data_IF_999788211065
#
_entry.id   IF_999788211065
#
_cell.length_a   1.000
_cell.length_b   1.000
_cell.length_c   1.000
_cell.angle_alpha   90.00
_cell.angle_beta   90.00
_cell.angle_gamma   90.00
#
_symmetry.space_group_name_H-M   'P 1'
#
loop_
_entity.id
_entity.type
_entity.pdbx_description
1 polymer ?
#
# COMPACT_ATOMS: atom_id res chain seq x y z
N UNK A 1 -37.86 -43.23 -25.77
CA UNK A 1 -38.63 -42.20 -25.75
C UNK A 1 -36.87 -41.52 -24.74
N UNK A 2 -36.23 -40.30 -24.64
CA UNK A 2 -35.68 -39.92 -24.34
C UNK A 2 -35.97 -39.65 -22.52
N UNK A 3 -34.57 -39.46 -21.87
CA UNK A 3 -35.43 -39.07 -19.94
C UNK A 3 -35.56 -38.04 -19.95
N UNK A 4 -35.62 -37.04 -21.09
CA UNK A 4 -36.03 -35.51 -21.14
C UNK A 4 -37.96 -35.28 -21.20
N UNK A 5 -38.03 -36.41 -22.37
CA UNK A 5 -39.51 -36.49 -23.01
C UNK A 5 -40.47 -36.60 -21.63
N UNK A 6 -39.73 -37.49 -20.41
CA UNK A 6 -40.69 -38.11 -19.33
C UNK A 6 -40.86 -36.86 -18.29
N UNK A 7 -40.26 -35.80 -18.52
CA UNK A 7 -40.42 -34.83 -17.68
C UNK A 7 -41.35 -33.81 -18.19
N UNK A 8 -41.93 -33.65 -16.96
CA UNK A 8 -43.35 -32.62 -17.36
C UNK A 8 -42.97 -30.99 -17.89
N UNK A 9 -43.79 -30.87 -19.08
CA UNK A 9 -43.89 -29.17 -19.83
C UNK A 9 -42.91 -28.14 -18.59
N UNK A 10 -43.25 -28.48 -17.99
CA UNK A 10 -43.03 -27.66 -16.81
C UNK A 10 -41.11 -27.50 -16.61
N UNK A 11 -40.79 -28.77 -16.40
CA UNK A 11 -39.21 -28.42 -16.55
C UNK A 11 -39.16 -28.26 -17.59
N UNK A 12 -39.26 -29.14 -18.32
CA UNK A 12 -38.60 -28.58 -19.94
C UNK A 12 -38.30 -27.66 -20.62
N UNK A 13 -38.98 -26.61 -19.70
CA UNK A 13 -38.76 -25.01 -19.63
C UNK A 13 -38.00 -24.45 -18.75
N UNK A 14 -38.25 -24.86 -17.62
CA UNK A 14 -37.09 -24.47 -16.52
C UNK A 14 -35.71 -24.65 -16.50
N UNK A 15 -35.40 -26.18 -16.87
CA UNK A 15 -34.08 -26.23 -16.74
C UNK A 15 -33.29 -25.78 -18.10
N UNK A 16 -33.80 -25.58 -19.03
CA UNK A 16 -33.12 -24.15 -19.83
C UNK A 16 -32.56 -23.18 -19.08
N UNK A 17 -33.96 -22.40 -18.57
CA UNK A 17 -33.97 -21.52 -17.97
C UNK A 17 -32.94 -20.90 -16.93
N UNK A 18 -32.81 -22.27 -16.09
CA UNK A 18 -31.91 -22.45 -14.84
C UNK A 18 -30.45 -22.44 -15.38
N UNK A 19 -30.14 -22.92 -16.34
CA UNK A 19 -28.48 -23.21 -16.94
C UNK A 19 -28.44 -21.86 -18.14
N UNK A 20 -28.92 -21.04 -18.29
CA UNK A 20 -29.04 -19.46 -18.87
C UNK A 20 -28.57 -18.75 -17.90
N UNK A 21 -29.61 -18.64 -16.79
CA UNK A 21 -28.82 -17.45 -16.16
C UNK A 21 -27.08 -18.42 -15.64
N UNK A 22 -27.17 -19.61 -15.11
CA UNK A 22 -26.02 -20.04 -14.56
C UNK A 22 -24.75 -20.19 -15.51
N UNK A 23 -24.70 -19.94 -16.45
CA UNK A 23 -23.45 -19.34 -17.90
C UNK A 23 -23.84 -17.46 -17.62
N UNK A 24 -24.81 -17.31 -17.38
CA UNK A 24 -24.90 -15.54 -17.26
C UNK A 24 -23.41 -15.21 -16.24
N UNK A 25 -24.06 -15.72 -14.82
CA UNK A 25 -23.08 -15.72 -13.52
C UNK A 25 -21.67 -16.22 -13.98
N UNK A 26 -21.53 -16.94 -15.00
CA UNK A 26 -19.99 -17.54 -14.99
C UNK A 26 -19.53 -17.24 -16.08
N UNK A 27 -20.09 -15.82 -17.23
CA UNK A 27 -19.42 -15.34 -17.66
C UNK A 27 -19.20 -13.83 -17.13
N UNK A 28 -19.69 -13.53 -16.05
CA UNK A 28 -19.81 -12.31 -15.33
C UNK A 28 -18.45 -12.89 -14.09
N UNK A 29 -18.03 -13.42 -13.67
CA UNK A 29 -16.99 -14.49 -12.93
C UNK A 29 -15.76 -14.67 -14.04
N UNK A 30 -15.91 -14.84 -14.96
CA UNK A 30 -14.83 -15.20 -15.85
C UNK A 30 -14.35 -13.91 -16.34
N UNK A 31 -15.26 -13.19 -16.49
CA UNK A 31 -15.03 -11.45 -17.03
C UNK A 31 -14.37 -10.55 -15.74
N UNK A 32 -14.87 -10.84 -14.93
CA UNK A 32 -14.44 -10.22 -13.35
C UNK A 32 -13.11 -10.89 -13.01
N UNK A 33 -12.81 -12.05 -13.16
CA UNK A 33 -11.20 -12.86 -13.54
C UNK A 33 -10.61 -12.49 -14.20
N UNK A 34 -10.74 -12.13 -15.49
CA UNK A 34 -9.87 -11.84 -16.40
C UNK A 34 -9.69 -10.33 -16.60
N UNK A 35 -10.02 -9.41 -15.97
CA UNK A 35 -10.01 -7.72 -15.89
C UNK A 35 -8.93 -7.31 -14.65
N UNK A 36 -9.08 -8.71 -14.34
CA UNK A 36 -8.80 -8.29 -12.84
C UNK A 36 -7.56 -8.86 -11.82
N UNK A 37 -7.29 -10.15 -12.52
CA UNK A 37 -6.31 -11.24 -12.00
C UNK A 37 -5.11 -11.27 -13.11
N UNK A 38 -4.11 -11.33 -12.26
CA UNK A 38 -2.44 -11.44 -13.28
C UNK A 38 -2.73 -13.03 -13.51
N UNK A 39 -3.20 -13.54 -13.08
CA UNK A 39 -3.09 -15.16 -13.09
C UNK A 39 -4.24 -15.91 -13.85
N UNK A 40 -3.75 -16.00 -15.32
CA UNK A 40 -4.74 -16.78 -16.12
C UNK A 40 -4.79 -18.39 -16.06
N UNK A 41 -4.32 -19.02 -15.19
CA UNK A 41 -5.10 -20.37 -14.60
C UNK A 41 -6.04 -20.68 -13.95
N UNK A 42 -7.09 -19.38 -13.12
CA UNK A 42 -8.29 -19.47 -12.70
C UNK A 42 -9.55 -18.99 -13.47
N UNK A 43 -9.04 -17.98 -14.25
CA UNK A 43 -10.29 -17.80 -15.70
C UNK A 43 -10.16 -19.01 -16.47
N UNK A 44 -8.77 -20.21 -16.67
CA UNK A 44 -9.53 -21.33 -16.85
C UNK A 44 -10.46 -22.17 -16.67
N UNK A 45 -10.45 -22.32 -14.94
CA UNK A 45 -11.40 -23.06 -14.90
C UNK A 45 -12.89 -22.28 -15.12
N UNK A 46 -12.78 -21.25 -15.19
CA UNK A 46 -14.35 -20.76 -15.44
C UNK A 46 -14.57 -20.61 -16.81
N UNK A 47 -14.05 -20.84 -17.91
CA UNK A 47 -13.99 -20.89 -19.23
C UNK A 47 -14.20 -22.69 -19.11
N UNK A 48 -13.70 -23.52 -18.83
CA UNK A 48 -13.33 -25.30 -18.74
C UNK A 48 -15.50 -25.28 -18.17
N UNK A 49 -15.89 -24.65 -17.45
CA UNK A 49 -17.29 -24.81 -16.49
C UNK A 49 -18.34 -24.25 -18.24
N UNK A 50 -17.54 -23.01 -18.59
CA UNK A 50 -18.39 -22.48 -19.94
C UNK A 50 -18.43 -23.05 -20.83
N UNK A 51 -17.31 -23.88 -21.16
CA UNK A 51 -17.09 -25.00 -22.58
C UNK A 51 -18.03 -26.12 -22.21
N UNK A 52 -18.53 -26.68 -21.11
CA UNK A 52 -18.77 -27.45 -20.99
C UNK A 52 -21.10 -27.48 -21.16
N UNK A 53 -20.95 -26.09 -20.30
CA UNK A 53 -22.16 -25.96 -20.48
C UNK A 53 -23.03 -25.21 -21.36
N UNK A 54 -22.07 -24.57 -22.41
CA UNK A 54 -22.93 -23.91 -23.64
C UNK A 54 -23.47 -24.73 -24.63
N UNK A 55 -22.53 -26.25 -24.96
CA UNK A 55 -23.00 -27.07 -25.90
C UNK A 55 -24.10 -27.67 -25.33
N UNK A 56 -24.25 -27.92 -23.68
CA UNK A 56 -25.62 -28.66 -22.87
C UNK A 56 -26.63 -27.92 -22.94
N UNK A 57 -26.63 -26.35 -22.96
CA UNK A 57 -27.72 -25.66 -23.31
C UNK A 57 -28.04 -25.54 -24.54
N UNK A 58 -27.03 -25.61 -25.62
CA UNK A 58 -27.73 -25.41 -27.17
C UNK A 58 -28.22 -26.84 -27.49
N UNK A 59 -27.74 -28.33 -26.53
CA UNK A 59 -28.43 -29.88 -27.30
C UNK A 59 -29.88 -29.44 -26.97
N UNK A 60 -30.15 -28.69 -25.29
CA UNK A 60 -31.77 -29.01 -25.21
C UNK A 60 -32.37 -28.08 -25.93
N UNK A 61 -31.85 -26.29 -26.67
CA UNK A 61 -32.83 -25.39 -27.53
C UNK A 61 -33.05 -26.66 -28.85
N UNK A 62 -31.87 -27.41 -28.94
CA UNK A 62 -32.32 -27.68 -30.56
C UNK A 62 -32.79 -29.24 -30.38
N UNK A 63 -33.38 -29.38 -29.32
CA UNK A 63 -34.23 -30.71 -29.07
C UNK A 63 -35.80 -30.49 -30.08
N UNK A 64 -35.75 -30.85 -31.03
CA UNK A 64 -37.32 -31.15 -31.90
C UNK A 64 -37.60 -32.46 -31.78
N UNK A 65 -38.94 -32.31 -30.73
CA UNK A 65 -39.77 -33.31 -30.59
C UNK A 65 -39.62 -33.71 -31.52
N UNK A 66 -39.76 -33.66 -33.09
CA UNK A 66 -40.21 -34.57 -34.00
C UNK A 66 -38.85 -35.14 -34.66
N UNK A 67 -37.95 -34.93 -34.82
CA UNK A 67 -36.44 -35.17 -35.36
C UNK A 67 -35.40 -35.66 -34.34
N UNK A 68 -35.75 -36.92 -34.12
CA UNK A 68 -33.83 -37.60 -33.33
C UNK A 68 -32.88 -37.78 -33.98
N UNK A 69 -32.47 -37.20 -35.28
CA UNK A 69 -31.61 -37.34 -35.76
C UNK A 69 -30.13 -37.04 -35.11
N UNK A 70 -30.17 -35.80 -35.05
CA UNK A 70 -29.12 -34.61 -34.88
C UNK A 70 -28.60 -34.18 -33.92
N UNK A 71 -28.79 -34.55 -32.73
CA UNK A 71 -28.27 -34.04 -31.85
C UNK A 71 -28.11 -34.82 -30.63
N UNK A 72 -26.28 -34.66 -30.47
CA UNK A 72 -25.23 -36.06 -29.77
C UNK A 72 -25.61 -36.00 -28.74
N UNK A 73 -26.36 -35.62 -27.77
CA UNK A 73 -26.94 -35.91 -26.54
C UNK A 73 -28.02 -36.42 -25.61
N UNK A 74 -28.91 -36.57 -26.78
CA UNK A 74 -30.95 -37.00 -26.41
C UNK A 74 -30.29 -37.93 -25.65
N UNK A 75 -29.30 -39.17 -25.42
CA UNK A 75 -29.53 -40.03 -24.56
C UNK A 75 -29.53 -39.82 -23.10
N UNK A 76 -28.98 -38.42 -22.97
CA UNK A 76 -28.10 -38.45 -21.69
C UNK A 76 -29.66 -38.29 -20.53
N UNK A 77 -29.44 -39.16 -19.64
CA UNK A 77 -30.15 -38.89 -18.52
C UNK A 77 -30.19 -37.49 -17.71
N UNK A 78 -31.22 -36.92 -17.90
CA UNK A 78 -31.57 -35.75 -16.83
C UNK A 78 -30.41 -35.14 -15.59
N UNK A 79 -30.02 -36.66 -15.31
CA UNK A 79 -28.76 -36.90 -14.10
C UNK A 79 -27.38 -35.50 -14.61
N UNK A 80 -26.95 -35.92 -15.73
CA UNK A 80 -26.25 -35.11 -16.15
C UNK A 80 -26.61 -33.09 -16.25
N UNK A 81 -27.46 -32.94 -16.75
CA UNK A 81 -28.15 -31.38 -16.65
C UNK A 81 -28.03 -31.10 -15.07
N UNK A 82 -28.61 -32.21 -14.38
CA UNK A 82 -28.79 -31.83 -13.01
C UNK A 82 -27.33 -32.03 -11.95
N UNK A 83 -26.01 -32.41 -12.39
CA UNK A 83 -24.52 -32.36 -12.03
C UNK A 83 -23.85 -31.31 -12.67
N UNK A 84 -24.38 -31.05 -13.89
CA UNK A 84 -23.70 -29.14 -14.71
C UNK A 84 -24.51 -28.68 -13.70
N UNK A 85 -25.23 -28.24 -13.55
CA UNK A 85 -26.11 -27.21 -12.56
C UNK A 85 -25.42 -27.20 -11.50
N UNK A 86 -25.64 -28.52 -10.50
CA UNK A 86 -25.26 -28.45 -9.48
C UNK A 86 -23.33 -28.02 -9.59
N UNK A 87 -22.25 -28.92 -9.95
CA UNK A 87 -21.34 -28.25 -10.74
C UNK A 87 -21.07 -27.06 -10.38
N UNK A 88 -21.60 -26.08 -11.42
CA UNK A 88 -21.55 -24.68 -11.54
C UNK A 88 -22.17 -23.91 -10.49
N UNK A 89 -23.07 -24.06 -9.82
CA UNK A 89 -23.36 -23.60 -8.73
C UNK A 89 -22.34 -23.64 -7.40
N UNK A 90 -21.98 -24.88 -7.28
CA UNK A 90 -20.91 -25.16 -6.36
C UNK A 90 -19.62 -24.46 -6.25
N UNK A 91 -19.19 -24.35 -8.05
CA UNK A 91 -17.83 -23.68 -8.28
C UNK A 91 -18.39 -21.84 -8.19
N UNK A 92 -19.47 -21.29 -8.63
CA UNK A 92 -19.92 -20.30 -8.60
C UNK A 92 -19.67 -19.41 -6.71
N UNK A 93 -20.41 -20.23 -5.43
CA UNK A 93 -21.02 -20.44 -4.76
C UNK A 93 -18.99 -20.41 -3.65
N UNK A 94 -18.42 -20.96 -4.46
CA UNK A 94 -16.87 -20.59 -3.51
C UNK A 94 -16.00 -19.51 -4.22
N UNK A 95 -15.67 -19.87 -5.72
CA UNK A 95 -14.98 -18.54 -6.37
C UNK A 95 -15.27 -17.35 -5.97
N UNK A 96 -16.82 -16.98 -5.69
CA UNK A 96 -17.12 -15.55 -6.03
C UNK A 96 -16.81 -14.73 -3.97
N UNK A 97 -16.86 -15.72 -3.27
CA UNK A 97 -16.39 -15.14 -1.79
C UNK A 97 -15.19 -15.04 -1.55
N UNK A 98 -14.21 -15.80 -2.29
CA UNK A 98 -12.93 -16.57 -2.13
C UNK A 98 -12.24 -15.04 -3.00
N UNK A 99 -12.90 -14.80 -4.24
CA UNK A 99 -11.94 -13.59 -4.66
C UNK A 99 -12.62 -12.05 -3.90
N UNK A 100 -13.80 -11.95 -3.37
CA UNK A 100 -14.27 -10.54 -2.51
C UNK A 100 -13.52 -11.06 -1.34
N UNK A 101 -12.99 -11.75 -0.94
CA UNK A 101 -12.09 -12.17 0.87
C UNK A 101 -10.81 -11.36 0.59
N UNK A 102 -10.13 -11.84 -0.61
CA UNK A 102 -9.09 -11.82 -1.19
C UNK A 102 -8.91 -10.15 -1.06
N UNK A 103 -9.51 -9.29 -2.42
CA UNK A 103 -9.67 -8.08 -2.22
C UNK A 103 -9.57 -7.16 -0.75
N UNK A 104 -10.45 -7.83 0.11
CA UNK A 104 -10.14 -7.14 1.42
C UNK A 104 -9.08 -7.10 2.38
N UNK A 105 -8.42 -8.24 2.24
CA UNK A 105 -6.98 -9.01 2.32
C UNK A 105 -5.79 -8.45 1.22
N UNK A 106 -5.81 -7.80 -0.07
CA UNK A 106 -5.12 -7.08 -0.87
C UNK A 106 -4.97 -5.95 -0.24
N UNK A 107 -3.54 -5.54 0.41
CA UNK A 107 -3.15 -3.71 0.33
C UNK A 107 -3.73 -2.90 -0.80
N UNK A 108 -4.62 -2.09 -1.06
CA UNK A 108 -4.49 -1.11 -2.29
C UNK A 108 -3.28 -0.18 -2.36
N UNK A 109 -2.76 -0.03 -3.22
CA UNK A 109 -1.74 1.46 -3.41
C UNK A 109 -2.48 2.65 -3.30
N UNK A 110 -3.45 2.79 -2.66
CA UNK A 110 -4.25 3.63 -2.43
C UNK A 110 -3.96 3.77 -0.16
N UNK A 111 -4.35 2.50 0.16
CA UNK A 111 -4.56 1.78 1.50
C UNK A 111 -2.41 2.46 1.88
N UNK A 112 -1.79 1.92 0.74
CA UNK A 112 -0.13 2.09 1.24
C UNK A 112 -0.08 3.63 1.02
N UNK A 113 -0.47 4.38 0.36
CA UNK A 113 -0.56 5.89 0.39
C UNK A 113 -1.05 6.87 1.47
N UNK A 114 -2.12 6.00 2.19
CA UNK A 114 -2.96 6.94 3.34
C UNK A 114 -2.10 6.72 4.22
N UNK A 115 -2.02 5.05 4.36
CA UNK A 115 -1.05 4.95 5.77
C UNK A 115 0.64 5.86 6.18
N UNK A 116 0.98 6.03 4.90
CA UNK A 116 2.07 6.39 3.95
C UNK A 116 2.02 8.41 4.79
N UNK A 117 0.84 9.03 4.20
CA UNK A 117 0.43 10.36 4.63
C UNK A 117 0.36 10.49 6.50
N UNK A 118 -0.27 9.03 7.15
CA UNK A 118 -0.51 9.72 8.19
C UNK A 118 0.81 9.82 9.49
N UNK A 119 2.12 9.26 8.69
CA UNK A 119 3.03 9.20 8.90
C UNK A 119 3.29 10.41 9.74
N UNK A 120 4.09 10.52 11.32
CA UNK A 120 4.65 12.16 11.38
C UNK A 120 5.50 12.61 10.61
N UNK A 121 6.65 11.70 9.69
CA UNK A 121 8.03 12.22 9.48
C UNK A 121 7.22 12.28 7.95
N UNK A 122 8.29 13.23 6.81
CA UNK A 122 8.48 13.23 5.70
C UNK A 122 8.96 12.02 5.22
N UNK A 123 8.55 11.39 4.05
CA UNK A 123 9.18 10.19 3.16
C UNK A 123 8.97 10.46 1.98
N UNK A 124 9.54 9.85 1.35
CA UNK A 124 9.87 9.92 0.03
C UNK A 124 9.85 8.98 -0.79
N UNK A 125 10.22 8.30 -2.12
CA UNK A 125 10.69 7.02 -2.88
C UNK A 125 10.85 7.78 -4.25
N UNK A 126 12.51 7.27 -4.91
CA UNK A 126 12.86 7.89 -6.34
C UNK A 126 12.92 6.36 -6.62
N UNK A 127 12.51 6.62 -7.51
CA UNK A 127 13.01 5.43 -9.05
C UNK A 127 14.56 5.83 -9.37
N UNK A 128 15.19 4.88 -10.20
CA UNK A 128 16.56 5.06 -10.64
C UNK A 128 16.96 6.07 -11.11
N UNK A 129 15.98 6.47 -11.89
CA UNK A 129 15.82 7.83 -12.78
C UNK A 129 15.82 8.95 -12.40
N UNK A 130 15.79 8.99 -10.71
CA UNK A 130 15.28 10.21 -9.71
C UNK A 130 14.12 10.72 -9.69
N UNK A 131 12.88 9.87 -10.48
CA UNK A 131 11.56 10.48 -10.46
C UNK A 131 10.57 9.69 -8.90
N UNK A 132 9.84 10.94 -8.39
CA UNK A 132 9.82 10.51 -6.93
C UNK A 132 8.23 9.96 -7.43
N UNK A 133 8.20 8.80 -7.10
CA UNK A 133 7.36 7.52 -7.35
C UNK A 133 5.66 7.51 -5.76
N UNK A 134 6.54 7.89 -4.59
CA UNK A 134 5.72 7.88 -3.80
C UNK A 134 6.10 9.13 -3.03
N UNK A 135 5.33 9.69 -2.63
CA UNK A 135 5.65 11.64 -1.64
C UNK A 135 4.38 11.75 -0.39
N UNK A 136 4.79 11.51 0.65
CA UNK A 136 3.54 11.43 1.71
C UNK A 136 3.38 13.60 1.62
N UNK A 137 1.89 13.46 1.98
CA UNK A 137 1.82 14.44 2.58
C UNK A 137 2.86 15.48 3.33
N UNK A 138 3.53 14.93 4.30
CA UNK A 138 4.02 15.45 5.09
C UNK A 138 5.52 16.11 4.34
N UNK A 139 5.99 15.00 3.70
CA UNK A 139 7.10 15.29 2.48
C UNK A 139 6.82 16.82 1.71
N UNK A 140 5.48 16.53 0.82
CA UNK A 140 5.09 17.43 0.13
C UNK A 140 5.34 18.69 0.64
N UNK A 141 4.35 18.99 1.81
CA UNK A 141 4.79 20.32 2.77
C UNK A 141 5.73 20.81 3.26
N UNK A 142 7.13 19.69 3.63
CA UNK A 142 8.19 20.54 3.17
C UNK A 142 9.11 20.99 1.97
N UNK A 143 8.64 20.15 0.87
CA UNK A 143 9.07 19.84 -0.42
C UNK A 143 8.69 21.88 -0.66
N UNK A 144 7.04 22.08 -0.80
CA UNK A 144 7.00 23.47 -1.11
C UNK A 144 7.43 24.43 0.08
N UNK A 145 7.88 24.15 1.08
CA UNK A 145 8.78 24.83 1.89
C UNK A 145 9.63 25.54 1.29
N UNK A 146 10.93 24.44 1.10
CA UNK A 146 12.14 24.59 0.67
C UNK A 146 12.08 24.71 -0.66
N UNK A 147 11.90 24.38 -1.75
CA UNK A 147 11.85 24.24 -2.59
C UNK A 147 10.90 25.27 -3.76
N UNK A 148 9.73 25.69 -3.18
CA UNK A 148 8.42 26.85 -3.55
C UNK A 148 7.85 26.02 -4.50
N UNK A 149 8.08 24.83 -4.72
CA UNK A 149 6.52 23.44 -5.19
C UNK A 149 7.06 22.16 -4.79
N UNK A 150 6.03 21.67 -5.63
CA UNK A 150 5.81 20.25 -5.55
C UNK A 150 7.06 19.36 -5.69
N UNK A 151 7.23 18.20 -4.93
CA UNK A 151 8.53 17.57 -5.66
C UNK A 151 8.29 16.55 -6.40
N UNK A 152 8.74 16.63 -8.03
CA UNK A 152 8.92 15.82 -9.29
C UNK A 152 9.96 14.83 -9.28
N UNK A 153 11.45 15.34 -9.06
CA UNK A 153 12.69 14.95 -9.28
C UNK A 153 13.32 15.01 -7.98
N UNK A 154 14.21 13.81 -7.48
CA UNK A 154 15.16 13.93 -6.38
C UNK A 154 16.02 15.27 -6.26
N UNK A 155 16.48 15.73 -7.19
CA UNK A 155 17.17 16.41 -7.85
C UNK A 155 16.79 18.24 -6.85
N UNK A 156 15.67 18.54 -7.35
CA UNK A 156 15.18 19.55 -6.98
C UNK A 156 15.27 19.64 -4.95
N UNK A 157 14.88 18.41 -4.56
CA UNK A 157 15.17 18.14 -2.99
C UNK A 157 16.86 18.57 -2.91
N UNK A 158 17.53 17.74 -3.64
CA UNK A 158 18.80 17.66 -3.02
C UNK A 158 19.67 19.25 -3.63
N UNK A 159 19.35 20.06 -4.60
CA UNK A 159 19.34 21.36 -4.68
C UNK A 159 19.02 22.40 -3.58
N UNK A 160 17.57 22.33 -3.17
CA UNK A 160 17.44 22.80 -2.39
C UNK A 160 17.80 22.39 -0.53
N UNK A 161 18.12 21.53 -0.54
CA UNK A 161 19.02 20.79 0.87
C UNK A 161 20.89 21.46 0.31
N UNK A 162 21.27 21.66 -0.14
CA UNK A 162 22.08 22.06 -0.85
C UNK A 162 22.85 23.35 -0.83
N UNK A 163 21.72 24.14 -1.36
CA UNK A 163 21.51 25.90 -1.44
C UNK A 163 20.11 26.40 -0.94
N UNK A 164 20.40 25.87 0.53
CA UNK A 164 18.81 26.59 0.98
C UNK A 164 18.61 28.01 0.89
N UNK A 165 17.21 28.30 0.86
CA UNK A 165 16.60 29.15 0.27
C UNK A 165 17.23 30.32 1.79
N UNK A 166 17.08 31.92 1.82
CA UNK A 166 18.13 32.81 2.56
C UNK A 166 16.88 32.91 3.83
N UNK A 167 15.37 32.10 3.75
CA UNK A 167 14.51 31.61 4.67
C UNK A 167 15.11 30.95 5.62
N UNK A 168 15.93 29.74 5.47
CA UNK A 168 16.51 28.87 5.98
C UNK A 168 17.58 28.55 6.46
N UNK A 169 17.31 28.39 7.58
CA UNK A 169 18.96 28.51 8.23
C UNK A 169 19.47 26.72 8.56
N UNK A 170 20.46 26.33 8.07
CA UNK A 170 20.87 25.13 8.06
C UNK A 170 21.97 25.41 9.12
N UNK A 171 22.29 24.07 10.46
CA UNK A 171 23.17 24.29 11.49
C UNK A 171 22.75 22.54 11.78
N UNK A 172 24.96 22.47 11.91
CA UNK A 172 24.59 20.74 12.25
C UNK A 172 23.65 19.91 11.02
N UNK A 173 23.47 19.82 9.92
CA UNK A 173 22.38 19.16 8.81
C UNK A 173 21.49 19.35 9.69
N UNK A 174 20.77 20.19 10.12
CA UNK A 174 19.58 20.64 10.75
C UNK A 174 18.85 21.63 10.15
N UNK A 175 17.45 21.67 9.57
CA UNK A 175 17.05 22.88 8.91
C UNK A 175 15.96 23.66 9.87
N UNK A 176 16.40 24.31 9.76
CA UNK A 176 15.33 25.16 10.44
C UNK A 176 14.12 26.63 9.76
N UNK A 177 13.41 25.81 9.50
CA UNK A 177 12.20 26.63 8.60
C UNK A 177 11.91 27.75 9.33
N UNK A 178 11.13 28.65 8.55
CA UNK A 178 10.61 29.95 8.99
C UNK A 178 9.54 30.21 10.02
N UNK A 179 8.82 28.25 9.93
CA UNK A 179 7.92 28.53 11.02
C UNK A 179 8.92 28.06 12.11
N UNK A 180 9.90 28.03 12.35
CA UNK A 180 10.81 27.81 13.78
C UNK A 180 11.13 26.27 13.80
N UNK A 181 10.18 25.17 12.84
CA UNK A 181 10.60 24.08 12.96
C UNK A 181 12.10 23.28 12.64
N UNK A 182 12.38 22.30 12.74
CA UNK A 182 14.15 21.64 13.01
C UNK A 182 13.22 20.62 12.25
N UNK A 183 14.13 20.31 11.03
CA UNK A 183 14.05 19.02 10.52
C UNK A 183 15.51 18.37 9.66
N UNK A 184 15.69 17.19 10.04
CA UNK A 184 16.56 16.29 9.62
C UNK A 184 15.93 15.51 8.25
N UNK A 185 17.20 15.73 7.22
CA UNK A 185 17.00 14.55 6.12
C UNK A 185 18.43 13.86 5.83
N UNK A 186 17.27 12.75 5.50
CA UNK A 186 18.58 11.38 5.82
C UNK A 186 17.86 10.62 4.03
N UNK A 187 18.74 10.77 3.31
CA UNK A 187 19.18 9.88 2.14
C UNK A 187 19.18 8.26 2.54
N UNK A 188 18.69 7.35 1.32
CA UNK A 188 19.11 5.78 1.98
C UNK A 188 18.39 5.33 0.53
N UNK A 189 19.86 4.55 0.07
CA UNK A 189 19.22 3.53 -0.79
C UNK A 189 18.81 1.95 -0.56
N UNK A 190 17.79 1.76 -1.10
CA UNK A 190 16.89 0.56 -0.85
C UNK A 190 16.95 -0.45 -2.40
N UNK A 191 16.99 -1.32 -1.43
CA UNK A 191 16.94 -2.43 -2.76
C UNK A 191 15.35 -3.40 -3.10
N UNK A 192 15.07 -2.99 -4.36
CA UNK A 192 13.66 -3.73 -4.51
C UNK A 192 13.82 -4.79 -5.87
N UNK A 193 13.45 -5.49 -5.89
CA UNK A 193 13.63 -7.18 -7.06
C UNK A 193 14.90 -6.66 -7.54
N UNK A 194 16.24 -6.77 -6.73
CA UNK A 194 17.50 -6.65 -7.26
C UNK A 194 18.00 -5.93 -7.50
N UNK A 195 17.34 -4.79 -7.50
CA UNK A 195 17.35 -3.13 -8.19
C UNK A 195 18.54 -2.59 -6.80
N UNK A 196 19.17 -2.02 -6.29
CA UNK A 196 19.70 -1.35 -5.06
C UNK A 196 19.68 0.41 -5.38
N UNK A 197 19.45 1.07 -6.43
CA UNK A 197 19.29 1.95 -6.91
C UNK A 197 18.66 3.02 -6.75
N UNK A 198 17.05 2.30 -6.01
CA UNK A 198 15.76 3.04 -5.43
C UNK A 198 16.55 3.58 -4.03
N UNK A 199 15.99 4.53 -4.27
CA UNK A 199 16.12 5.53 -3.08
C UNK A 199 15.00 6.00 -2.05
N UNK A 200 15.31 6.22 -0.99
CA UNK A 200 14.12 6.89 0.01
C UNK A 200 14.99 7.86 0.75
N UNK A 201 14.11 9.26 0.72
CA UNK A 201 14.62 10.12 1.14
C UNK A 201 13.38 10.33 2.94
N UNK A 202 14.15 10.64 3.93
CA UNK A 202 13.11 10.92 5.13
C UNK A 202 13.40 12.22 5.90
N UNK A 203 12.53 12.95 6.10
CA UNK A 203 12.44 13.90 6.94
C UNK A 203 12.07 13.83 8.27
N UNK A 204 12.90 13.72 9.06
CA UNK A 204 12.56 13.34 10.64
C UNK A 204 12.12 14.99 10.83
N UNK A 205 11.48 14.89 11.96
CA UNK A 205 11.15 16.33 12.98
C UNK A 205 11.96 16.22 14.25
N UNK A 206 13.05 17.11 14.21
CA UNK A 206 13.79 17.45 15.53
C UNK A 206 13.71 18.53 16.20
N UNK A 207 12.94 19.13 15.99
CA UNK A 207 12.79 20.31 16.93
C UNK A 207 12.75 20.27 18.54
N UNK A 208 12.22 19.24 18.93
CA UNK A 208 12.02 18.98 21.06
C UNK A 208 13.61 18.64 21.11
N UNK A 209 14.51 17.99 20.08
CA UNK A 209 15.28 17.58 20.61
C UNK A 209 16.55 18.66 20.20
N UNK A 210 16.20 19.65 19.27
CA UNK A 210 17.33 20.18 19.03
C UNK A 210 17.31 21.51 20.16
N UNK A 211 15.92 21.93 20.80
CA UNK A 211 15.73 22.89 21.41
C UNK A 211 16.16 22.17 22.60
N UNK A 212 15.96 20.79 22.97
CA UNK A 212 16.57 20.21 24.28
C UNK A 212 18.13 20.25 24.52
N UNK A 213 18.81 20.17 23.41
CA UNK A 213 20.34 20.28 23.21
C UNK A 213 21.00 22.05 23.39
N UNK A 214 19.88 22.83 22.66
CA UNK A 214 20.24 24.31 22.93
C UNK A 214 19.95 24.30 24.44
N UNK A 215 18.78 24.14 25.13
CA UNK A 215 18.72 24.64 26.47
C UNK A 215 19.67 23.52 27.36
N UNK A 216 20.40 22.45 27.09
CA UNK A 216 21.52 21.70 27.91
C UNK A 216 22.20 22.81 27.63
N UNK A 217 23.00 22.84 26.48
CA UNK A 217 24.61 23.83 26.25
C UNK A 217 24.35 25.45 27.32
N UNK A 218 23.02 25.58 27.27
CA UNK A 218 23.27 26.72 28.42
C UNK A 218 23.40 26.79 29.31
N UNK A 219 22.74 25.51 30.09
CA UNK A 219 23.19 25.32 31.41
C UNK A 219 24.46 24.87 31.66
N UNK A 220 24.89 24.41 31.04
CA UNK A 220 26.55 23.64 30.73
C UNK A 220 27.37 25.12 31.04
N UNK A 221 27.16 26.18 30.43
CA UNK A 221 27.67 27.61 30.45
C UNK A 221 27.25 28.12 31.79
N UNK A 222 26.26 28.28 32.01
CA UNK A 222 25.95 28.83 33.50
C UNK A 222 27.01 27.50 34.51
N UNK A 223 26.38 26.56 34.65
CA UNK A 223 27.31 25.57 35.54
C UNK A 223 28.80 26.13 35.42
N UNK A 224 28.95 26.00 34.49
CA UNK A 224 30.68 26.04 34.43
C UNK A 224 30.95 27.49 34.92
N UNK A 225 30.34 28.60 34.86
CA UNK A 225 30.65 29.83 35.52
C UNK A 225 30.39 29.85 37.00
N UNK A 226 29.32 29.40 37.10
CA UNK A 226 29.17 28.66 38.44
C UNK A 226 30.34 28.61 39.20
N UNK A 227 30.92 27.46 39.18
CA UNK A 227 31.99 26.41 39.22
C UNK A 227 33.37 27.21 39.20
N UNK A 228 33.53 28.14 38.35
CA UNK A 228 34.64 29.31 38.34
C UNK A 228 34.55 30.14 38.98
N UNK A 229 33.12 30.55 39.71
CA UNK A 229 32.91 31.62 40.79
C UNK A 229 33.34 30.65 42.15
N UNK A 230 32.92 29.62 42.64
CA UNK A 230 33.08 29.10 43.31
C UNK A 230 34.25 28.65 43.81
N UNK A 231 35.36 27.97 42.63
CA UNK A 231 36.57 27.68 42.52
C UNK A 231 37.70 29.07 43.21
N UNK A 232 37.28 30.21 42.67
CA UNK A 232 37.80 31.67 43.12
C UNK A 232 37.61 31.91 44.72
N UNK A 233 36.42 31.55 44.96
CA UNK A 233 36.04 31.73 46.69
C UNK A 233 36.61 30.64 47.23
N UNK A 234 36.97 29.45 47.19
CA UNK A 234 37.49 28.39 47.65
C UNK A 234 38.92 28.68 48.26
N UNK A 235 39.74 29.20 46.85
CA UNK A 235 41.26 29.62 46.70
C UNK A 235 41.22 30.95 47.78
N UNK A 236 40.10 31.86 47.88
CA UNK A 236 40.59 33.27 48.64
C UNK A 236 40.07 32.44 49.99
N UNK A 237 39.44 31.80 50.16
CA UNK A 237 39.35 31.21 51.68
C UNK A 237 40.41 30.55 52.19
N UNK A 238 41.03 29.83 51.24
CA UNK A 238 41.80 28.76 51.76
C UNK A 238 43.40 29.63 52.24
N UNK A 239 43.05 30.73 51.50
CA UNK A 239 44.42 31.36 51.57
C UNK A 239 43.96 32.68 52.51
N UNK A 240 42.87 32.85 53.11
CA UNK A 240 42.82 33.96 54.34
C UNK A 240 42.75 32.70 55.78
N UNK A 241 42.50 31.71 55.63
CA UNK A 241 42.79 30.35 56.66
C UNK A 241 44.07 30.65 56.95
N UNK A 242 45.06 30.30 55.72
CA UNK A 242 46.45 29.95 56.21
C UNK A 242 47.01 31.04 56.90
N UNK A 243 46.72 32.77 56.11
CA UNK A 243 47.06 33.76 57.14
C UNK A 243 46.85 34.03 58.66
N UNK A 244 45.23 33.46 58.76
CA UNK A 244 45.28 33.66 59.91
C UNK A 244 45.57 32.49 61.27
N UNK A 245 46.04 31.30 60.59
CA UNK A 245 46.71 30.81 61.40
C UNK A 245 48.82 30.52 61.44
N UNK A 246 48.88 31.91 60.66
CA UNK A 246 50.42 32.37 60.45
C UNK A 246 50.61 33.00 61.68
N UNK A 247 49.21 33.97 62.15
CA UNK A 247 49.08 35.09 63.26
C UNK A 247 49.05 34.60 64.51
N UNK A 248 48.88 33.71 64.57
CA UNK A 248 48.17 33.08 65.99
C UNK A 248 49.61 31.81 66.59
#
# INVERSE_FOLDING_TARGET
>A
MSAFSSLSEFWQTMLPFIMLVEIVLEIGLFMYQLLRSNKPVRSLLSLAVMAVMIPLLFSVSRADPDNIGDAFLLGAPWLIFAAAIFLAAVHFAIALPREYRRKKNELSPFSIKEATDKLPMGICFADPNGRIILCNNRMRRLSFALCGHELQIKSDMENALSVPDRSVTVKDDCYILPDKTVWQFRTQNITVDSDDRWQQITAHNVTELYNGYQKQEEINKELAEVNRKLRKCTLAWRTMSRRRKALT
#
